data_IF_083341747563
#
_entry.id   IF_083341747563
#
_cell.length_a   1.000
_cell.length_b   1.000
_cell.length_c   1.000
_cell.angle_alpha   90.00
_cell.angle_beta   90.00
_cell.angle_gamma   90.00
#
_symmetry.space_group_name_H-M   'P 1'
#
loop_
_entity.id
_entity.type
_entity.pdbx_description
1 polymer ?
#
# COMPACT_ATOMS: atom_id res chain seq x y z
N UNK A 1 21.55 -20.58 -32.14
CA UNK A 1 20.34 -19.88 -31.91
C UNK A 1 18.93 -20.28 -31.74
N UNK A 2 18.40 -20.64 -31.12
CA UNK A 2 17.60 -21.12 -30.41
C UNK A 2 16.95 -20.85 -28.79
N UNK A 3 17.70 -20.38 -28.44
CA UNK A 3 17.72 -20.48 -26.75
C UNK A 3 17.09 -18.66 -26.80
N UNK A 4 17.62 -17.92 -27.71
CA UNK A 4 17.69 -16.56 -27.80
C UNK A 4 16.01 -15.69 -27.72
N UNK A 5 14.96 -16.42 -28.59
CA UNK A 5 13.83 -16.46 -28.56
C UNK A 5 13.01 -16.23 -27.17
N UNK A 6 13.43 -17.42 -26.47
CA UNK A 6 12.78 -17.90 -25.27
C UNK A 6 12.98 -16.81 -24.24
N UNK A 7 14.25 -16.32 -24.08
CA UNK A 7 14.82 -14.93 -23.16
C UNK A 7 14.13 -13.64 -23.69
N UNK A 8 13.59 -13.24 -24.96
CA UNK A 8 12.96 -12.26 -25.53
C UNK A 8 11.58 -12.34 -24.95
N UNK A 9 11.28 -13.38 -25.03
CA UNK A 9 9.53 -13.38 -24.96
C UNK A 9 9.19 -13.41 -23.32
N UNK A 10 10.14 -13.98 -22.62
CA UNK A 10 10.19 -13.76 -21.32
C UNK A 10 10.13 -12.60 -20.63
N UNK A 11 11.37 -11.83 -21.11
CA UNK A 11 11.77 -10.34 -20.99
C UNK A 11 10.50 -9.50 -21.05
N UNK A 12 9.64 -9.18 -22.45
CA UNK A 12 8.37 -9.01 -22.55
C UNK A 12 7.62 -9.41 -21.68
N UNK A 13 7.25 -10.20 -21.22
CA UNK A 13 6.23 -10.45 -19.90
C UNK A 13 6.29 -9.91 -18.96
N UNK A 14 7.69 -9.16 -18.38
CA UNK A 14 7.78 -8.52 -17.16
C UNK A 14 8.04 -7.02 -17.46
N UNK A 15 7.38 -6.64 -18.45
CA UNK A 15 7.74 -4.88 -18.94
C UNK A 15 6.10 -4.97 -19.09
N UNK A 16 5.14 -5.49 -18.12
CA UNK A 16 4.17 -5.07 -17.59
C UNK A 16 4.34 -4.03 -16.64
N UNK A 17 4.55 -2.33 -17.44
CA UNK A 17 4.43 -1.04 -16.79
C UNK A 17 3.37 -1.34 -16.48
N UNK A 18 2.65 -1.85 -15.05
CA UNK A 18 1.24 -1.87 -14.27
C UNK A 18 1.13 0.05 -14.56
N UNK A 19 -0.25 -0.30 -14.82
CA UNK A 19 -1.00 1.38 -15.49
C UNK A 19 -1.59 1.40 -14.36
N UNK A 20 -0.44 2.49 -13.41
CA UNK A 20 -0.76 2.56 -11.72
C UNK A 20 -0.90 4.58 -12.16
N UNK A 21 -1.91 4.27 -11.15
CA UNK A 21 -2.18 5.98 -10.56
C UNK A 21 -3.20 6.38 -9.34
N UNK A 22 -2.70 7.04 -8.55
CA UNK A 22 -3.59 7.43 -7.37
C UNK A 22 -3.84 9.54 -7.38
N UNK A 23 -5.02 9.76 -6.65
CA UNK A 23 -4.95 10.94 -6.05
C UNK A 23 -4.32 10.89 -4.70
N UNK A 24 -3.30 12.10 -4.91
CA UNK A 24 -2.55 12.59 -3.51
C UNK A 24 -3.70 12.98 -2.69
N UNK A 25 -4.07 12.17 -2.13
CA UNK A 25 -5.10 12.88 -0.98
C UNK A 25 -4.78 11.89 0.40
N UNK A 26 -4.30 12.80 1.41
CA UNK A 26 -4.02 12.15 2.92
C UNK A 26 -5.61 11.87 4.01
N UNK A 27 -6.26 12.70 3.32
CA UNK A 27 -7.93 12.27 4.55
C UNK A 27 -8.01 11.21 5.07
N UNK A 28 -8.19 10.94 5.94
CA UNK A 28 -8.29 9.58 6.98
C UNK A 28 -7.54 8.44 6.77
N UNK A 29 -6.40 9.04 5.84
CA UNK A 29 -4.70 7.94 6.38
C UNK A 29 -3.58 8.62 7.08
N UNK A 30 -3.18 7.43 7.94
CA UNK A 30 -2.59 7.68 9.00
C UNK A 30 -1.70 6.40 9.66
N UNK A 31 -0.73 6.78 9.96
CA UNK A 31 0.23 5.66 11.22
C UNK A 31 -0.49 6.09 12.41
N UNK A 32 -0.90 4.48 12.85
CA UNK A 32 -1.50 5.09 14.10
C UNK A 32 -0.43 4.52 15.47
N UNK A 33 0.19 3.10 14.96
CA UNK A 33 1.01 2.66 16.07
C UNK A 33 2.38 2.31 15.33
N UNK A 34 3.55 2.19 16.27
CA UNK A 34 4.87 1.53 15.80
C UNK A 34 5.44 1.23 16.69
N UNK A 35 5.82 -0.20 16.73
CA UNK A 35 6.63 -1.48 17.88
C UNK A 35 7.43 -2.11 16.90
N UNK A 36 8.74 -1.39 18.06
CA UNK A 36 10.10 -2.12 17.27
C UNK A 36 10.16 -3.61 18.49
N UNK A 37 10.86 -4.45 17.93
CA UNK A 37 10.64 -5.85 18.62
C UNK A 37 12.44 -6.16 18.87
N UNK A 38 12.61 -6.86 19.93
CA UNK A 38 14.02 -7.46 19.97
C UNK A 38 14.93 -8.30 19.21
N UNK A 39 13.93 -8.98 18.02
CA UNK A 39 13.79 -9.59 16.62
C UNK A 39 14.70 -8.40 15.72
N UNK A 40 14.93 -7.62 15.40
CA UNK A 40 14.86 -6.48 14.73
C UNK A 40 13.71 -6.24 13.87
N UNK A 41 12.33 -6.99 13.94
CA UNK A 41 11.09 -6.48 13.32
C UNK A 41 10.43 -5.71 14.01
N UNK A 42 9.40 -4.73 13.19
CA UNK A 42 8.57 -3.90 13.36
C UNK A 42 7.29 -4.08 12.87
N UNK A 43 6.57 -3.23 13.89
CA UNK A 43 4.75 -4.19 13.38
C UNK A 43 4.46 -2.02 13.20
N UNK A 44 4.04 -2.06 12.32
CA UNK A 44 3.29 -1.09 11.87
C UNK A 44 1.68 -1.15 11.55
N UNK A 45 0.97 0.07 12.25
CA UNK A 45 -0.40 0.14 12.24
C UNK A 45 -0.65 1.42 11.40
N UNK A 46 -1.52 0.90 10.38
CA UNK A 46 -1.97 2.13 9.47
C UNK A 46 -3.26 1.92 9.93
N UNK A 47 -4.20 3.42 10.02
CA UNK A 47 -5.47 3.70 9.72
C UNK A 47 -5.60 4.29 8.09
N UNK A 48 -6.91 3.62 7.76
CA UNK A 48 -7.31 3.90 6.55
C UNK A 48 -8.80 4.50 6.59
N UNK A 49 -9.16 4.63 4.99
CA UNK A 49 -10.64 5.56 5.07
C UNK A 49 -11.74 4.28 5.26
N UNK A 50 -13.19 4.59 6.26
CA UNK A 50 -13.92 4.47 5.72
C UNK A 50 -14.81 3.85 4.33
N UNK A 51 -15.32 2.78 4.58
CA UNK A 51 -16.54 2.29 2.97
C UNK A 51 -17.07 3.29 2.69
N UNK A 52 -17.19 3.67 1.12
CA UNK A 52 -18.20 4.52 0.45
C UNK A 52 -19.11 4.15 -0.45
N UNK A 53 -19.69 3.76 -0.31
CA UNK A 53 -20.98 3.31 -1.09
C UNK A 53 -22.04 4.59 -2.18
N UNK A 54 -21.69 5.01 -3.48
CA UNK A 54 -22.09 5.66 -3.67
C UNK A 54 -22.59 5.39 -5.15
N UNK A 55 -24.15 4.80 -5.29
CA UNK A 55 -24.69 4.05 -6.12
C UNK A 55 -24.93 4.68 -8.01
N UNK A 56 -24.65 6.19 -7.51
CA UNK A 56 -24.87 7.00 -8.55
C UNK A 56 -24.14 7.84 -9.39
N UNK A 57 -22.61 7.60 -8.88
CA UNK A 57 -21.13 7.98 -8.95
C UNK A 57 -20.18 7.19 -8.94
N UNK A 58 -19.27 7.40 -9.91
CA UNK A 58 -18.32 6.88 -10.65
C UNK A 58 -16.99 7.68 -9.35
N UNK A 59 -16.48 6.18 -8.81
CA UNK A 59 -16.51 4.91 -8.75
C UNK A 59 -17.98 4.88 -7.60
N UNK A 60 -18.41 3.85 -7.84
CA UNK A 60 -19.91 2.99 -7.39
C UNK A 60 -19.37 2.91 -5.72
N UNK A 61 -18.66 2.06 -5.39
CA UNK A 61 -18.10 1.54 -4.51
C UNK A 61 -16.57 1.61 -4.10
N UNK A 62 -16.16 2.30 -2.76
CA UNK A 62 -15.02 2.31 -2.44
C UNK A 62 -14.87 1.63 -1.05
N UNK A 63 -13.69 0.53 -1.03
CA UNK A 63 -13.47 -0.09 0.20
C UNK A 63 -12.70 0.33 1.00
N UNK A 64 -12.94 -0.09 2.11
CA UNK A 64 -12.48 0.62 3.50
C UNK A 64 -10.83 0.05 3.75
N UNK A 65 -10.07 0.62 4.81
CA UNK A 65 -8.95 0.69 5.21
C UNK A 65 -7.89 0.91 4.04
N UNK A 66 -6.91 0.49 4.83
CA UNK A 66 -5.56 0.45 3.77
C UNK A 66 -5.24 -0.82 2.83
N UNK A 67 -5.39 -0.56 1.56
CA UNK A 67 -4.87 -1.51 0.60
C UNK A 67 -4.47 -1.88 0.15
N UNK A 68 -2.91 -0.78 -0.18
CA UNK A 68 -1.95 -1.46 -0.43
C UNK A 68 -0.70 -0.40 0.24
N UNK A 69 0.14 -1.23 0.82
CA UNK A 69 1.50 -0.22 0.94
C UNK A 69 2.61 -0.29 -0.61
N UNK A 70 2.93 0.76 0.24
CA UNK A 70 4.06 1.29 -0.41
C UNK A 70 5.50 1.60 0.26
N UNK A 71 6.02 2.30 -0.58
CA UNK A 71 8.15 2.50 0.31
C UNK A 71 8.02 2.66 1.63
N UNK A 72 8.68 2.07 2.47
CA UNK A 72 8.79 1.87 3.83
C UNK A 72 9.80 2.22 4.29
N UNK A 73 10.37 3.41 5.08
CA UNK A 73 12.16 3.78 5.32
C UNK A 73 11.68 4.58 6.52
N UNK A 74 12.83 3.86 7.49
CA UNK A 74 13.09 5.19 8.31
C UNK A 74 14.44 6.08 8.39
N UNK A 75 14.58 6.95 9.11
CA UNK A 75 15.17 8.40 8.64
C UNK A 75 15.22 8.87 10.47
N UNK A 76 16.81 9.79 10.40
CA UNK A 76 16.79 10.48 11.61
C UNK A 76 16.78 11.96 11.15
N UNK A 77 18.02 12.46 10.28
CA UNK A 77 18.59 13.62 10.63
C UNK A 77 18.33 14.08 8.77
N UNK A 78 18.99 12.91 8.09
CA UNK A 78 19.01 13.29 6.36
C UNK A 78 17.97 12.45 5.96
N UNK A 79 16.83 13.35 4.98
CA UNK A 79 15.86 12.95 4.26
C UNK A 79 16.48 12.02 3.26
N UNK A 80 17.60 12.22 2.58
CA UNK A 80 17.77 11.54 1.60
C UNK A 80 19.00 10.12 1.30
N UNK A 81 18.95 9.88 3.03
CA UNK A 81 20.14 9.13 3.80
C UNK A 81 18.79 8.44 4.11
N UNK A 82 18.29 6.86 3.88
CA UNK A 82 17.50 6.08 4.73
C UNK A 82 18.59 5.36 5.71
N UNK A 83 18.32 5.39 7.30
CA UNK A 83 18.95 4.41 8.24
C UNK A 83 18.41 3.16 7.75
N UNK A 84 17.28 2.57 7.51
CA UNK A 84 16.82 1.42 6.47
C UNK A 84 15.80 1.55 5.92
N UNK A 85 15.62 0.91 5.28
CA UNK A 85 14.84 0.48 3.76
C UNK A 85 13.93 -0.75 4.31
N UNK A 86 12.34 -0.93 5.05
CA UNK A 86 11.86 -2.22 5.17
C UNK A 86 11.35 -3.08 3.78
N UNK A 87 11.03 -1.77 3.20
CA UNK A 87 9.88 -2.56 1.84
C UNK A 87 10.43 -1.41 1.21
N UNK A 88 10.62 -1.12 -0.67
CA UNK A 88 11.27 -0.65 -1.33
C UNK A 88 10.36 -1.35 -2.73
N UNK A 89 8.82 -1.70 -3.08
CA UNK A 89 7.78 -2.03 -3.53
C UNK A 89 6.43 -1.76 -3.12
N UNK A 90 5.50 -2.11 -4.23
CA UNK A 90 4.17 -2.25 -3.61
C UNK A 90 3.80 -3.08 -3.28
N UNK A 91 2.53 -3.74 -2.27
CA UNK A 91 1.86 -4.78 -2.03
C UNK A 91 0.62 -4.81 -1.83
N UNK A 92 -0.65 -5.53 -2.15
CA UNK A 92 -1.93 -5.40 -1.58
C UNK A 92 -1.75 -5.93 0.08
N UNK A 93 -2.32 -5.49 0.73
CA UNK A 93 -2.51 -5.97 2.11
C UNK A 93 -3.37 -5.65 2.68
N UNK A 94 -4.04 -6.38 3.93
CA UNK A 94 -5.39 -6.25 4.52
C UNK A 94 -6.56 -7.06 3.70
N UNK A 95 -5.62 -8.14 3.28
CA UNK A 95 -6.36 -9.29 2.92
C UNK A 95 -6.83 -8.92 1.01
N UNK A 96 -6.56 -7.78 0.50
CA UNK A 96 -6.66 -7.10 -0.46
C UNK A 96 -6.15 -7.82 -1.66
N UNK A 97 -6.57 -7.89 -2.93
CA UNK A 97 -5.67 -8.28 -4.33
C UNK A 97 -6.58 -7.87 -5.43
N UNK A 98 -6.14 -7.91 -6.51
CA UNK A 98 -6.84 -7.96 -7.74
C UNK A 98 -8.06 -8.23 -7.86
N UNK A 99 -8.12 -9.37 -7.56
CA UNK A 99 -9.38 -10.54 -7.76
C UNK A 99 -10.49 -9.82 -6.88
N UNK A 100 -10.05 -8.98 -6.07
CA UNK A 100 -11.57 -8.60 -4.68
C UNK A 100 -11.33 -7.51 -5.06
N UNK A 101 -10.62 -6.76 -5.37
CA UNK A 101 -10.59 -5.12 -5.50
C UNK A 101 -11.78 -4.72 -6.19
N UNK A 102 -12.17 -4.01 -6.29
CA UNK A 102 -13.45 -3.49 -7.33
C UNK A 102 -13.08 -3.06 -8.41
N UNK A 103 -13.81 -3.95 -9.76
CA UNK A 103 -13.45 -3.38 -10.76
C UNK A 103 -14.42 -2.39 -11.16
N UNK A 104 -14.02 -1.21 -11.56
CA UNK A 104 -14.49 0.38 -12.48
C UNK A 104 -15.38 -0.08 -13.06
N UNK A 105 -15.63 -0.97 -14.05
CA UNK A 105 -16.29 -0.80 -15.34
C UNK A 105 -17.54 -1.84 -14.63
N UNK A 106 -17.94 -2.35 -13.50
CA UNK A 106 -18.85 -2.76 -12.70
C UNK A 106 -19.58 -1.62 -12.38
N UNK A 107 -19.47 -0.10 -11.97
CA UNK A 107 -20.07 1.02 -11.85
C UNK A 107 -20.89 1.08 -12.91
N UNK A 108 -20.19 0.77 -13.92
CA UNK A 108 -20.27 1.86 -15.26
C UNK A 108 -21.72 0.61 -16.32
N UNK A 109 -20.83 -0.47 -16.42
CA UNK A 109 -21.22 -0.99 -17.47
C UNK A 109 -22.39 -2.44 -17.14
N UNK A 110 -22.44 -2.72 -15.80
CA UNK A 110 -23.05 -3.95 -15.36
C UNK A 110 -24.68 -3.84 -15.05
N UNK A 111 -25.24 -4.71 -13.79
CA UNK A 111 -26.10 -4.53 -12.80
C UNK A 111 -25.26 -3.79 -11.90
N UNK A 112 -26.53 -2.96 -11.25
CA UNK A 112 -26.12 -2.44 -10.06
C UNK A 112 -24.96 -3.22 -9.27
N UNK A 113 -24.14 -2.40 -8.64
CA UNK A 113 -23.04 -3.26 -7.83
C UNK A 113 -23.06 -3.37 -6.35
N UNK A 114 -23.52 -4.68 -5.73
CA UNK A 114 -23.89 -4.29 -4.68
C UNK A 114 -22.65 -4.05 -3.63
N UNK A 115 -22.55 -2.82 -3.26
CA UNK A 115 -21.22 -2.62 -2.33
C UNK A 115 -21.13 -2.96 -0.82
N UNK A 116 -22.21 -3.63 -0.49
CA UNK A 116 -22.28 -4.44 0.66
C UNK A 116 -22.24 -5.64 0.83
N UNK A 117 -21.56 -6.29 -0.42
CA UNK A 117 -20.82 -7.60 -0.89
C UNK A 117 -19.49 -7.75 -1.09
N UNK A 118 -18.88 -6.50 -1.72
CA UNK A 118 -17.53 -6.61 -1.73
C UNK A 118 -16.89 -6.73 -0.47
N UNK A 119 -15.32 -7.42 -1.14
CA UNK A 119 -14.61 -7.43 0.27
C UNK A 119 -14.13 -5.82 1.24
N UNK A 120 -14.21 -6.36 2.33
CA UNK A 120 -13.65 -5.15 3.37
C UNK A 120 -12.92 -5.84 4.08
N UNK A 121 -11.47 -5.11 3.77
CA UNK A 121 -10.30 -5.18 5.04
C UNK A 121 -10.38 -4.07 6.40
N UNK A 122 -9.86 -4.31 7.38
CA UNK A 122 -10.02 -3.92 8.25
C UNK A 122 -9.24 -2.40 8.11
N UNK A 123 -9.87 -1.60 9.51
CA UNK A 123 -9.93 -0.26 9.28
C UNK A 123 -8.72 0.20 9.51
N UNK A 124 -8.06 -0.54 10.74
CA UNK A 124 -6.84 -0.38 11.04
C UNK A 124 -5.86 -1.78 10.97
N UNK A 125 -4.57 -1.29 9.70
CA UNK A 125 -4.61 -2.65 9.70
C UNK A 125 -2.87 -2.97 10.08
N UNK A 126 -2.56 -3.98 10.64
CA UNK A 126 -0.82 -3.99 11.73
C UNK A 126 0.05 -4.80 10.55
N UNK A 127 1.34 -4.51 10.27
CA UNK A 127 1.92 -5.49 9.46
C UNK A 127 3.20 -5.51 10.21
N UNK A 128 3.90 -6.17 9.96
CA UNK A 128 5.07 -7.10 10.80
C UNK A 128 6.50 -7.26 10.11
N UNK A 129 7.07 -6.73 9.81
CA UNK A 129 8.04 -6.10 8.86
C UNK A 129 9.84 -6.89 9.12
N UNK A 130 10.42 -7.57 9.25
CA UNK A 130 12.44 -7.29 9.43
C UNK A 130 12.78 -6.13 8.58
N UNK A 131 13.55 -5.94 9.61
CA UNK A 131 14.48 -4.19 9.32
C UNK A 131 15.81 -4.67 9.44
N UNK A 132 16.69 -3.74 8.71
CA UNK A 132 18.37 -4.08 9.28
C UNK A 132 18.76 -2.56 10.31
N UNK A 133 18.51 -3.06 11.92
CA UNK A 133 18.97 -2.28 12.82
C UNK A 133 20.37 -1.90 12.86
N UNK A 134 21.02 -2.02 11.88
CA UNK A 134 22.37 -1.46 11.94
C UNK A 134 22.67 0.00 12.33
N UNK A 135 22.28 1.32 11.32
CA UNK A 135 22.06 2.22 11.70
C UNK A 135 20.94 2.93 12.45
N UNK A 136 20.22 1.95 13.39
CA UNK A 136 19.34 2.88 14.33
C UNK A 136 20.06 3.50 15.50
N UNK A 137 19.40 4.44 16.20
CA UNK A 137 20.08 4.97 17.03
C UNK A 137 20.27 3.81 18.32
N UNK A 138 20.75 4.37 19.22
CA UNK A 138 20.42 3.61 20.87
C UNK A 138 19.06 3.94 21.13
N UNK A 139 18.50 2.69 22.23
CA UNK A 139 17.21 2.55 22.38
C UNK A 139 16.76 4.13 23.36
N UNK A 140 15.55 4.94 22.86
CA UNK A 140 15.37 6.05 23.03
C UNK A 140 15.80 7.15 22.08
N UNK A 141 16.53 6.86 21.00
CA UNK A 141 16.41 7.80 20.23
C UNK A 141 15.37 7.90 19.28
N UNK A 142 14.90 9.22 18.81
CA UNK A 142 14.10 9.89 17.95
C UNK A 142 14.60 9.07 16.31
N UNK A 143 13.09 8.42 15.39
CA UNK A 143 13.38 7.90 13.74
C UNK A 143 11.91 8.42 13.19
N UNK A 144 12.27 8.50 12.17
CA UNK A 144 11.09 9.14 11.20
C UNK A 144 10.93 7.86 10.38
N UNK A 145 9.39 7.62 10.40
CA UNK A 145 9.27 6.80 9.20
C UNK A 145 8.26 7.64 8.36
N UNK A 146 8.83 6.83 7.63
CA UNK A 146 8.24 7.38 5.42
C UNK A 146 7.78 6.05 5.11
N UNK A 147 6.27 6.52 4.74
CA UNK A 147 6.09 5.36 4.46
C UNK A 147 4.76 5.78 3.57
N UNK A 148 4.70 5.06 1.83
CA UNK A 148 3.31 5.41 1.34
C UNK A 148 2.20 4.02 1.62
N UNK A 149 1.24 5.22 1.49
CA UNK A 149 0.22 3.98 1.49
C UNK A 149 -1.33 4.74 0.77
N UNK A 150 -1.82 3.62 0.08
CA UNK A 150 -3.27 3.92 -0.62
C UNK A 150 -4.39 2.97 -0.65
N UNK A 151 -5.16 3.68 -0.20
CA UNK A 151 -6.81 3.29 -0.15
C UNK A 151 -7.44 3.59 -0.99
N UNK A 152 -8.82 3.18 -1.45
CA UNK A 152 -9.74 3.14 -1.96
C UNK A 152 -8.90 3.26 -3.62
N UNK A 153 -8.61 1.74 -3.76
CA UNK A 153 -8.33 1.21 -5.41
C UNK A 153 -9.00 0.55 -5.70
N UNK A 154 -9.15 0.58 -7.20
CA UNK A 154 -9.77 0.02 -8.14
C UNK A 154 -8.47 -0.34 -8.73
N UNK A 155 -9.37 -1.72 -9.49
CA UNK A 155 -8.32 -2.67 -10.59
C UNK A 155 -9.08 -2.62 -11.93
N UNK A 156 -8.58 -2.22 -12.77
CA UNK A 156 -9.32 -2.97 -13.81
C UNK A 156 -8.58 -3.97 -14.87
N UNK A 157 -9.08 -5.17 -15.19
CA UNK A 157 -8.36 -5.85 -15.71
C UNK A 157 -8.15 -5.74 -17.36
N UNK A 158 -9.30 -4.91 -17.79
CA UNK A 158 -9.86 -4.51 -19.46
C UNK A 158 -8.86 -3.87 -19.57
N UNK A 159 -8.31 -2.37 -18.66
CA UNK A 159 -7.65 -1.90 -18.99
C UNK A 159 -5.94 -2.38 -18.59
N UNK A 160 -5.65 -3.10 -19.55
CA UNK A 160 -4.03 -3.67 -19.00
C UNK A 160 -3.85 -4.48 -17.47
N UNK A 161 -4.70 -4.32 -16.67
CA UNK A 161 -4.37 -4.70 -15.26
C UNK A 161 -4.06 -3.65 -14.42
N UNK A 162 -4.84 -1.95 -14.83
CA UNK A 162 -4.86 -0.84 -14.32
C UNK A 162 -5.45 -0.79 -13.02
N UNK A 163 -4.36 -0.31 -11.98
CA UNK A 163 -4.75 -0.19 -11.02
C UNK A 163 -5.25 1.57 -10.39
N UNK A 164 -5.77 1.88 -9.81
CA UNK A 164 -6.49 3.60 -9.96
C UNK A 164 -6.61 3.35 -7.68
N UNK A 165 -5.66 3.92 -7.35
CA UNK A 165 -6.68 4.55 -5.34
C UNK A 165 -7.07 6.08 -5.65
N UNK A 166 -7.98 6.27 -4.82
CA UNK A 166 -8.43 7.45 -4.98
C UNK A 166 -7.99 8.29 -3.68
N UNK A 167 -7.38 7.47 -2.97
CA UNK A 167 -6.56 8.27 -1.75
C UNK A 167 -5.20 7.44 -1.99
N UNK A 168 -4.60 7.92 -1.58
CA UNK A 168 -2.76 8.01 -1.85
C UNK A 168 -2.25 9.10 -1.08
N UNK A 169 -1.09 8.62 -0.23
CA UNK A 169 -0.34 9.29 0.64
C UNK A 169 0.74 8.89 1.00
N UNK A 170 1.80 10.27 1.06
CA UNK A 170 3.38 9.36 1.62
C UNK A 170 3.38 9.95 2.94
N UNK A 171 3.15 9.14 4.42
CA UNK A 171 2.89 9.93 5.66
C UNK A 171 4.55 9.85 6.08
N UNK A 172 4.80 10.59 7.26
CA UNK A 172 5.79 10.98 7.86
C UNK A 172 5.24 10.83 9.29
N UNK A 173 6.12 9.82 10.09
CA UNK A 173 5.34 9.55 11.54
C UNK A 173 6.85 9.50 12.35
N UNK A 174 6.86 10.29 12.87
CA UNK A 174 7.83 10.28 14.38
C UNK A 174 7.69 9.55 15.38
N UNK A 175 8.79 8.51 16.00
CA UNK A 175 8.50 7.68 16.82
C UNK A 175 9.97 7.55 17.80
N UNK A 176 9.95 6.86 18.97
CA UNK A 176 10.99 6.70 19.59
C UNK A 176 11.83 5.03 19.25
N UNK A 177 12.66 4.74 18.78
CA UNK A 177 13.28 3.43 18.91
C UNK A 177 13.41 3.01 20.08
N UNK A 178 12.38 1.78 20.65
CA UNK A 178 13.03 1.28 21.88
C UNK A 178 12.59 -0.33 21.66
N UNK A 179 13.12 -1.28 21.10
CA UNK A 179 12.97 -2.56 21.02
C UNK A 179 12.61 -2.76 22.82
N UNK A 180 10.89 -3.41 22.53
CA UNK A 180 10.73 -4.37 23.48
C UNK A 180 10.53 -5.74 22.67
#
# INVERSE_FOLDING_TARGET
MKYIVFIIVFLNTFSNIFAWGYNYDCTDISVSDIKFTQSNQVEVTVHGPQRVSNPNQFPCCLQQGPMIIGDYKFYINNPNDPIATVWNDRQWVNGYSEDNSVNPNNCSYGPPLDCDKVYEGAIDYTRTDNFDASRFPSPGGQVTLVMDIFAQCTFNPDYKGSTYCYQGCTVNYITVYNPQ
#
